data_IF_037933892373
#
_entry.id   IF_037933892373
#
_cell.length_a   1.000
_cell.length_b   1.000
_cell.length_c   1.000
_cell.angle_alpha   90.00
_cell.angle_beta   90.00
_cell.angle_gamma   90.00
#
_symmetry.space_group_name_H-M   'P 1'
#
loop_
_entity.id
_entity.type
_entity.pdbx_description
1 polymer ?
#
# COMPACT_ATOMS: atom_id res chain seq x y z
N UNK A 1 17.09 64.50 -16.31
CA UNK A 1 15.77 64.14 -15.54
C UNK A 1 15.94 62.93 -14.71
N UNK A 2 16.56 62.53 -13.54
CA UNK A 2 16.26 61.19 -13.30
C UNK A 2 15.52 60.67 -11.65
N UNK A 3 14.60 60.34 -12.45
CA UNK A 3 13.72 60.03 -11.32
C UNK A 3 14.42 58.88 -10.55
N UNK A 4 14.36 58.96 -8.83
CA UNK A 4 14.65 57.83 -7.93
C UNK A 4 13.41 57.58 -7.61
N UNK A 5 13.43 56.40 -7.52
CA UNK A 5 12.08 55.43 -7.30
C UNK A 5 12.49 54.66 -5.52
N UNK A 6 12.48 55.25 -4.71
CA UNK A 6 12.56 55.04 -3.19
C UNK A 6 11.54 53.99 -2.54
N UNK A 7 12.08 52.53 -2.85
CA UNK A 7 11.17 51.49 -2.52
C UNK A 7 10.99 51.21 -0.91
N UNK A 8 10.21 51.78 -0.10
CA UNK A 8 10.19 51.05 1.35
C UNK A 8 9.91 49.74 1.64
N UNK A 9 11.03 48.96 1.70
CA UNK A 9 10.93 47.74 1.96
C UNK A 9 10.36 47.87 3.82
N UNK A 10 8.76 47.47 3.72
CA UNK A 10 8.05 47.42 5.29
C UNK A 10 8.57 46.45 5.88
N UNK A 11 9.18 46.16 6.92
CA UNK A 11 9.64 45.60 7.57
C UNK A 11 8.48 44.82 8.30
N UNK A 12 7.79 43.84 8.17
CA UNK A 12 6.80 43.03 8.76
C UNK A 12 7.17 42.60 9.88
N UNK A 13 7.16 42.74 11.23
CA UNK A 13 7.80 41.93 12.37
C UNK A 13 6.78 40.95 12.62
N UNK A 14 7.34 39.56 12.44
CA UNK A 14 6.47 38.70 12.80
C UNK A 14 6.46 38.50 14.56
N UNK A 15 5.65 38.84 14.86
CA UNK A 15 5.24 38.62 16.17
C UNK A 15 4.83 37.06 16.46
N UNK A 16 6.04 37.30 16.84
CA UNK A 16 6.41 35.25 17.71
C UNK A 16 5.72 35.58 19.06
N UNK A 17 4.41 35.03 18.91
CA UNK A 17 3.76 35.01 20.94
C UNK A 17 4.75 33.32 20.92
N UNK A 18 5.36 33.78 21.94
CA UNK A 18 6.16 33.63 22.93
C UNK A 18 4.98 32.75 23.65
N UNK A 19 5.31 31.26 23.82
CA UNK A 19 3.92 30.74 24.49
C UNK A 19 4.44 31.20 26.24
N UNK A 20 3.16 31.70 26.80
CA UNK A 20 3.79 32.34 28.03
C UNK A 20 4.31 31.01 29.05
N UNK A 21 5.41 31.32 29.62
CA UNK A 21 5.46 30.50 30.56
C UNK A 21 4.68 30.06 31.42
N UNK A 22 3.67 31.04 32.00
CA UNK A 22 3.09 30.50 33.12
C UNK A 22 1.88 29.81 32.51
N UNK A 23 1.56 29.39 31.42
CA UNK A 23 0.73 28.28 31.43
C UNK A 23 1.44 26.95 31.06
N UNK A 24 2.82 26.66 30.80
CA UNK A 24 3.44 25.66 30.69
C UNK A 24 3.46 24.96 32.58
N UNK A 25 3.30 25.93 33.36
CA UNK A 25 3.70 25.49 35.12
C UNK A 25 2.37 25.17 35.38
N UNK A 26 1.28 25.53 35.26
CA UNK A 26 -0.33 25.22 35.62
C UNK A 26 -0.65 23.52 34.78
N UNK A 27 -0.47 23.39 33.51
CA UNK A 27 -0.33 21.88 33.49
C UNK A 27 0.26 20.94 33.88
N UNK A 28 1.93 21.24 33.88
CA UNK A 28 2.80 19.91 34.80
C UNK A 28 2.42 19.86 36.30
N UNK A 29 1.70 20.78 37.10
CA UNK A 29 1.56 20.43 38.05
C UNK A 29 0.21 20.32 38.82
N UNK A 30 -1.01 19.69 37.50
CA UNK A 30 -2.24 19.13 37.73
C UNK A 30 -2.47 18.20 37.93
N UNK A 31 -2.26 17.67 39.58
CA UNK A 31 -2.60 16.38 39.91
C UNK A 31 -3.63 15.58 39.24
N UNK A 32 -4.51 15.91 38.21
CA UNK A 32 -5.28 15.03 37.16
C UNK A 32 -4.71 14.68 36.46
N UNK A 33 -4.02 15.02 36.13
CA UNK A 33 -2.76 14.74 34.50
C UNK A 33 -1.64 13.58 34.90
N UNK A 34 -2.09 13.68 36.12
CA UNK A 34 -0.63 12.20 36.85
C UNK A 34 -0.94 10.88 36.05
N UNK A 35 -2.36 10.87 35.73
CA UNK A 35 -3.00 9.36 35.30
C UNK A 35 -2.88 9.34 33.85
N UNK A 36 -2.52 10.10 32.96
CA UNK A 36 -2.27 10.32 31.40
C UNK A 36 -0.90 10.50 31.14
N UNK A 37 0.39 10.14 32.36
CA UNK A 37 1.75 10.43 32.14
C UNK A 37 1.83 11.43 31.59
N UNK A 38 1.02 13.32 31.46
CA UNK A 38 2.14 14.47 31.22
C UNK A 38 2.15 15.07 32.19
N UNK A 39 2.23 14.51 33.16
CA UNK A 39 3.28 15.69 34.38
C UNK A 39 4.45 14.55 35.10
N UNK A 40 5.67 15.23 34.56
CA UNK A 40 6.99 14.40 35.19
C UNK A 40 7.29 14.50 36.42
N UNK A 41 6.92 15.34 37.18
CA UNK A 41 6.88 15.64 38.82
C UNK A 41 5.60 14.79 39.47
N UNK A 42 4.92 13.62 38.74
CA UNK A 42 4.25 12.49 39.40
C UNK A 42 4.83 11.48 39.96
N UNK A 43 5.18 11.28 41.21
CA UNK A 43 6.18 9.87 41.84
C UNK A 43 5.13 9.05 41.48
N UNK A 44 4.00 8.56 41.79
CA UNK A 44 3.05 7.58 41.20
C UNK A 44 2.76 7.16 40.05
N UNK A 45 3.05 8.09 39.03
CA UNK A 45 3.36 7.82 37.34
C UNK A 45 4.25 6.88 37.06
N UNK A 46 5.86 7.09 37.43
CA UNK A 46 6.62 6.48 37.19
C UNK A 46 6.47 4.88 37.80
N UNK A 47 5.99 5.12 38.91
CA UNK A 47 5.72 3.35 39.57
C UNK A 47 4.67 2.32 38.66
N UNK A 48 3.32 3.37 38.44
CA UNK A 48 2.24 2.36 37.72
C UNK A 48 2.76 2.04 36.14
N UNK A 49 3.56 2.63 35.38
CA UNK A 49 4.06 2.64 34.03
C UNK A 49 5.67 1.25 34.63
N UNK A 50 5.84 1.01 35.21
CA UNK A 50 7.11 0.17 35.95
C UNK A 50 6.48 -1.17 36.19
N UNK A 51 5.24 -1.43 36.36
CA UNK A 51 4.45 -1.92 37.12
C UNK A 51 3.78 -3.08 36.13
N UNK A 52 3.53 -2.44 35.14
CA UNK A 52 1.95 -2.91 34.09
C UNK A 52 3.23 -3.99 33.03
N UNK A 53 3.16 -5.29 33.41
CA UNK A 53 3.93 -6.19 32.05
C UNK A 53 2.72 -5.90 31.00
N UNK A 54 3.74 -5.26 29.92
CA UNK A 54 3.82 -4.92 28.87
C UNK A 54 3.75 -7.08 28.14
N UNK A 55 2.34 -7.20 28.55
CA UNK A 55 1.99 -8.62 27.11
C UNK A 55 2.00 -8.23 26.28
N UNK A 56 3.64 -8.95 25.09
CA UNK A 56 3.47 -8.90 24.07
C UNK A 56 2.95 -9.63 23.60
N UNK A 57 1.68 -9.80 23.01
CA UNK A 57 0.75 -10.96 22.22
C UNK A 57 1.74 -10.95 20.89
N UNK A 58 2.23 -11.79 20.53
CA UNK A 58 2.15 -11.94 19.38
C UNK A 58 1.30 -12.65 18.66
N UNK A 59 0.79 -11.95 17.38
CA UNK A 59 -0.23 -12.57 16.45
C UNK A 59 0.29 -12.56 15.24
N UNK A 60 0.12 -14.32 14.79
CA UNK A 60 0.38 -14.99 13.84
C UNK A 60 -0.52 -14.77 12.91
N UNK A 61 -0.33 -13.65 11.78
CA UNK A 61 -1.45 -13.47 11.01
C UNK A 61 -1.23 -14.69 9.69
N UNK A 62 -2.24 -15.27 9.19
CA UNK A 62 -1.64 -16.52 8.02
C UNK A 62 -1.27 -15.66 7.01
N UNK A 63 -0.71 -15.54 6.31
CA UNK A 63 -0.24 -15.52 4.93
C UNK A 63 -1.39 -16.10 4.42
N UNK A 64 -1.63 -14.97 2.98
CA UNK A 64 -2.77 -15.28 1.79
C UNK A 64 -2.25 -15.13 0.79
N UNK A 65 -2.41 -16.21 -0.20
CA UNK A 65 -1.84 -16.24 -1.87
C UNK A 65 -2.91 -16.41 -3.21
N UNK A 66 -2.49 -15.45 -3.69
CA UNK A 66 -3.31 -15.21 -5.01
C UNK A 66 -2.12 -15.71 -6.20
N UNK A 67 -2.71 -16.53 -7.25
CA UNK A 67 -2.31 -17.08 -8.54
C UNK A 67 -3.59 -16.62 -10.12
N UNK A 68 -2.72 -15.81 -11.31
CA UNK A 68 -3.33 -16.06 -12.42
C UNK A 68 -2.84 -17.03 -13.32
N UNK A 69 -3.66 -17.72 -14.18
CA UNK A 69 -3.40 -18.37 -14.83
C UNK A 69 -4.18 -17.85 -16.42
N UNK A 70 -3.09 -18.04 -17.56
CA UNK A 70 -3.75 -17.72 -18.57
C UNK A 70 -3.74 -18.94 -19.82
N UNK A 71 -4.31 -19.37 -20.67
CA UNK A 71 -4.07 -19.83 -21.87
C UNK A 71 -3.44 -19.14 -23.06
N UNK A 72 -2.85 -19.52 -23.45
CA UNK A 72 -1.46 -18.51 -24.25
C UNK A 72 -2.21 -19.14 -25.53
N UNK A 73 -3.08 -19.74 -26.07
CA UNK A 73 -3.52 -19.95 -27.60
C UNK A 73 -4.91 -18.64 -27.21
N UNK A 74 -5.77 -19.53 -26.48
CA UNK A 74 -6.82 -18.61 -26.77
C UNK A 74 -7.08 -17.32 -26.14
N UNK A 75 -6.12 -16.96 -24.87
CA UNK A 75 -6.42 -15.72 -24.31
C UNK A 75 -7.23 -15.57 -23.21
N UNK A 76 -7.84 -16.76 -22.68
CA UNK A 76 -8.47 -16.95 -21.82
C UNK A 76 -8.15 -17.32 -20.54
N UNK A 77 -8.46 -16.66 -19.39
CA UNK A 77 -7.64 -16.36 -18.06
C UNK A 77 -8.25 -17.21 -16.96
N UNK A 78 -8.11 -17.07 -15.79
CA UNK A 78 -8.31 -17.38 -14.54
C UNK A 78 -7.72 -17.49 -13.57
N UNK A 79 -7.91 -16.69 -11.96
CA UNK A 79 -7.74 -16.16 -10.86
C UNK A 79 -7.92 -17.40 -9.69
N UNK A 80 -7.11 -17.26 -8.58
CA UNK A 80 -7.38 -17.92 -7.28
C UNK A 80 -7.23 -16.58 -6.53
N UNK A 81 -8.01 -16.32 -5.24
CA UNK A 81 -7.35 -15.47 -4.26
C UNK A 81 -7.52 -15.84 -2.85
N UNK A 82 -6.92 -15.34 -2.30
CA UNK A 82 -7.40 -15.73 -0.58
C UNK A 82 -6.60 -17.23 -0.02
N UNK A 83 -5.95 -17.70 -0.96
CA UNK A 83 -5.51 -19.49 -0.78
C UNK A 83 -4.53 -19.60 0.42
N UNK A 84 -4.37 -20.11 1.09
CA UNK A 84 -3.55 -20.62 2.39
C UNK A 84 -2.02 -21.17 2.17
N UNK A 85 -1.77 -21.18 0.57
CA UNK A 85 -0.70 -21.53 -0.27
C UNK A 85 -0.16 -21.26 -1.90
N UNK A 86 0.81 -21.02 -2.19
CA UNK A 86 1.20 -20.72 -3.30
C UNK A 86 0.47 -21.72 -4.18
N UNK A 87 1.20 -23.26 -3.94
CA UNK A 87 0.78 -24.05 -4.51
C UNK A 87 -1.06 -24.46 -4.73
N UNK A 88 -1.98 -24.13 -3.67
CA UNK A 88 -3.48 -24.17 -3.77
C UNK A 88 -3.88 -22.92 -4.47
N UNK A 89 -3.22 -21.40 -4.68
CA UNK A 89 -3.44 -20.78 -5.69
C UNK A 89 -3.33 -21.03 -7.14
N UNK A 90 -2.38 -21.70 -7.31
CA UNK A 90 -1.39 -22.11 -8.89
C UNK A 90 -2.46 -23.52 -9.36
N UNK A 91 -2.80 -23.80 -8.50
CA UNK A 91 -3.67 -25.36 -8.98
C UNK A 91 -5.16 -24.68 -9.14
N UNK A 92 -5.93 -24.39 -8.54
CA UNK A 92 -7.16 -23.43 -8.71
C UNK A 92 -7.27 -22.12 -10.14
N UNK A 93 -6.18 -21.53 -9.56
CA UNK A 93 -6.01 -20.76 -10.76
C UNK A 93 -6.11 -21.20 -12.61
N UNK A 94 -5.50 -22.56 -12.65
CA UNK A 94 -5.45 -23.41 -13.51
C UNK A 94 -6.77 -23.87 -14.15
N UNK A 95 -7.23 -24.82 -12.76
CA UNK A 95 -8.43 -24.97 -13.05
C UNK A 95 -9.97 -24.03 -13.28
N UNK A 96 -9.65 -23.20 -12.62
CA UNK A 96 -10.53 -21.50 -13.12
C UNK A 96 -10.66 -21.31 -14.36
N UNK A 97 -9.07 -20.96 -15.10
CA UNK A 97 -9.00 -20.61 -16.35
C UNK A 97 -9.64 -21.83 -17.26
N UNK A 98 -9.33 -23.50 -17.29
CA UNK A 98 -9.60 -24.51 -17.81
C UNK A 98 -10.96 -24.73 -17.81
N UNK A 99 -11.90 -24.16 -16.81
CA UNK A 99 -13.25 -23.82 -17.30
C UNK A 99 -13.86 -23.37 -17.97
N UNK A 100 -13.02 -22.84 -18.55
CA UNK A 100 -13.16 -21.51 -19.53
C UNK A 100 -13.46 -22.51 -21.42
N UNK A 101 -13.28 -23.67 -21.08
CA UNK A 101 -13.75 -24.52 -22.17
C UNK A 101 -12.55 -24.70 -23.32
N UNK A 102 -11.31 -24.69 -22.60
CA UNK A 102 -10.13 -24.85 -23.57
C UNK A 102 -9.42 -26.21 -23.55
N UNK A 103 -9.14 -26.67 -24.62
CA UNK A 103 -8.69 -28.14 -24.55
C UNK A 103 -6.94 -27.93 -24.49
N UNK A 104 -6.30 -26.80 -24.41
CA UNK A 104 -5.26 -26.78 -24.44
C UNK A 104 -5.13 -25.99 -22.99
N UNK A 105 -3.91 -26.40 -22.31
CA UNK A 105 -3.78 -26.43 -20.86
C UNK A 105 -3.40 -24.61 -20.02
N UNK A 106 -3.80 -24.16 -19.39
CA UNK A 106 -3.80 -22.87 -19.03
C UNK A 106 -2.02 -23.56 -18.22
N UNK A 107 -1.16 -21.91 -18.01
CA UNK A 107 -0.19 -21.62 -17.27
C UNK A 107 -0.41 -20.51 -16.75
N UNK A 108 0.02 -21.01 -15.32
CA UNK A 108 0.25 -19.77 -13.86
C UNK A 108 1.19 -18.75 -14.88
N UNK A 109 0.72 -17.07 -14.86
CA UNK A 109 1.82 -16.42 -15.24
C UNK A 109 1.81 -15.12 -14.30
N UNK A 110 1.42 -15.38 -12.80
CA UNK A 110 1.58 -14.05 -11.77
C UNK A 110 0.95 -15.47 -10.66
N UNK A 111 1.84 -14.90 -9.32
CA UNK A 111 1.26 -15.11 -8.13
C UNK A 111 1.81 -14.05 -7.44
N UNK A 112 1.21 -13.66 -6.27
CA UNK A 112 1.77 -13.05 -4.97
C UNK A 112 1.47 -13.75 -3.22
N UNK A 113 2.29 -13.49 -2.73
CA UNK A 113 1.85 -13.67 -0.82
C UNK A 113 1.46 -12.32 -0.85
N UNK A 114 0.42 -11.92 0.11
CA UNK A 114 0.24 -11.37 0.91
C UNK A 114 0.09 -9.94 0.01
N UNK A 115 -0.28 -9.43 -1.30
CA UNK A 115 -0.35 -8.12 -2.24
C UNK A 115 -1.31 -8.48 -3.18
N UNK A 116 -0.83 -7.79 -4.13
CA UNK A 116 -1.68 -7.87 -5.50
C UNK A 116 -1.09 -7.85 -6.81
N UNK A 117 -2.10 -8.18 -7.68
CA UNK A 117 -1.51 -8.73 -9.12
C UNK A 117 -2.73 -7.97 -9.97
N UNK A 118 -2.27 -6.92 -10.63
CA UNK A 118 -2.54 -6.33 -11.94
C UNK A 118 -2.23 -6.82 -13.35
N UNK A 119 -2.98 -6.50 -14.58
CA UNK A 119 -1.66 -6.23 -15.95
C UNK A 119 -2.38 -5.59 -16.73
N UNK A 120 -1.80 -4.88 -17.57
CA UNK A 120 -1.90 -4.19 -18.40
C UNK A 120 -1.72 -5.09 -20.34
N UNK A 121 -2.36 -4.34 -20.91
CA UNK A 121 -2.16 -4.64 -22.47
C UNK A 121 -1.89 -3.76 -23.45
N UNK A 122 -1.36 -3.88 -24.47
CA UNK A 122 -0.80 -2.83 -25.40
C UNK A 122 -1.00 -3.50 -26.61
N UNK A 123 -0.49 -3.00 -27.51
CA UNK A 123 -0.54 -3.37 -29.38
C UNK A 123 0.84 -3.05 -29.72
N UNK A 124 1.20 -4.30 -30.37
CA UNK A 124 2.65 -4.01 -31.29
C UNK A 124 2.37 -4.71 -32.82
N UNK A 125 2.05 -3.58 -33.80
CA UNK A 125 1.70 -4.05 -34.91
C UNK A 125 0.25 -4.71 -34.90
N UNK A 126 0.37 -5.97 -35.39
CA UNK A 126 -1.37 -6.87 -35.23
C UNK A 126 -0.88 -7.82 -34.04
N UNK A 127 -0.17 -7.74 -33.29
CA UNK A 127 -0.04 -8.39 -31.92
C UNK A 127 -0.21 -7.76 -30.24
N UNK A 128 -1.08 -7.99 -29.50
CA UNK A 128 -1.66 -7.89 -28.47
C UNK A 128 -0.42 -8.51 -27.69
N UNK A 129 -0.21 -7.82 -26.76
CA UNK A 129 0.70 -8.12 -25.46
C UNK A 129 0.48 -7.90 -23.99
N UNK A 130 0.61 -8.81 -23.34
CA UNK A 130 0.06 -8.78 -22.06
C UNK A 130 1.15 -8.28 -21.04
N UNK A 131 0.95 -7.31 -19.79
CA UNK A 131 2.41 -6.62 -18.88
C UNK A 131 1.96 -7.06 -17.54
N UNK A 132 1.91 -8.00 -16.76
CA UNK A 132 1.89 -8.33 -15.16
C UNK A 132 2.88 -7.72 -14.09
N UNK A 133 2.12 -6.96 -13.30
CA UNK A 133 2.62 -6.67 -12.24
C UNK A 133 2.29 -7.31 -10.57
N UNK A 134 2.88 -7.39 -9.88
CA UNK A 134 3.07 -7.69 -8.47
C UNK A 134 3.25 -6.67 -7.68
N UNK A 135 2.64 -5.87 -6.63
CA UNK A 135 3.18 -5.11 -5.59
C UNK A 135 2.00 -4.82 -4.71
N UNK A 136 2.50 -4.14 -3.65
CA UNK A 136 1.52 -3.83 -2.62
C UNK A 136 -0.01 -2.82 -3.08
N UNK A 137 -0.78 -2.99 -2.56
CA UNK A 137 -2.32 -2.33 -2.65
C UNK A 137 -2.30 -0.94 -3.24
N UNK A 138 -2.53 -0.84 -4.36
CA UNK A 138 -2.74 0.54 -5.11
C UNK A 138 -1.67 1.31 -5.91
N UNK A 139 -1.00 0.04 -5.95
CA UNK A 139 0.84 -0.09 -6.40
C UNK A 139 0.81 -0.44 -8.16
N UNK A 140 -0.37 -1.64 -8.07
CA UNK A 140 0.39 -2.73 -9.13
C UNK A 140 -0.54 -2.41 -10.30
N UNK A 141 -1.31 -1.84 -10.93
CA UNK A 141 -1.96 -1.04 -11.93
C UNK A 141 -0.76 0.02 -12.66
N UNK A 142 -0.55 0.54 -12.21
CA UNK A 142 0.39 2.08 -12.66
C UNK A 142 1.72 1.09 -12.71
N UNK A 143 2.27 -0.09 -12.15
CA UNK A 143 3.09 -0.64 -12.66
C UNK A 143 3.15 -1.26 -13.83
N UNK A 144 2.36 -2.17 -13.86
CA UNK A 144 1.61 -2.57 -15.37
C UNK A 144 1.46 -1.77 -16.22
N UNK A 145 0.83 -0.78 -15.92
CA UNK A 145 1.11 0.57 -17.22
C UNK A 145 2.40 0.80 -17.25
N UNK A 146 3.25 0.86 -16.30
CA UNK A 146 4.61 1.71 -17.24
C UNK A 146 5.39 0.10 -17.38
N UNK A 147 5.26 -0.90 -17.06
CA UNK A 147 5.51 -1.66 -17.88
C UNK A 147 5.52 -2.27 -19.45
N UNK A 148 4.13 -1.45 -19.57
CA UNK A 148 3.49 -1.60 -21.09
C UNK A 148 4.14 -0.74 -21.93
N UNK A 149 4.23 0.56 -21.41
CA UNK A 149 4.67 1.78 -21.43
C UNK A 149 6.11 1.76 -22.21
N UNK A 150 6.65 1.48 -21.51
CA UNK A 150 8.30 0.57 -20.92
C UNK A 150 8.62 -0.12 -22.41
N UNK A 151 7.66 -0.58 -23.02
CA UNK A 151 7.73 -2.10 -24.02
C UNK A 151 7.91 -1.32 -25.38
N UNK A 152 7.27 -0.07 -25.17
CA UNK A 152 7.45 0.89 -26.46
C UNK A 152 6.06 0.14 -27.51
N UNK A 153 4.98 -0.47 -26.19
CA UNK A 153 3.88 -0.99 -27.53
C UNK A 153 2.74 -0.01 -27.13
N UNK A 154 2.01 0.06 -28.50
CA UNK A 154 0.77 1.41 -28.16
C UNK A 154 -0.57 0.86 -27.47
N UNK A 155 -1.43 1.89 -26.85
CA UNK A 155 -2.37 1.82 -26.61
C UNK A 155 -2.83 1.00 -25.39
N UNK A 156 -1.68 0.88 -24.26
CA UNK A 156 -1.67 0.30 -22.95
C UNK A 156 -3.00 1.10 -22.44
N UNK A 157 -3.64 -0.44 -21.53
CA UNK A 157 -4.95 0.13 -21.05
C UNK A 157 -4.43 -1.08 -19.49
N UNK A 158 -5.31 -0.97 -18.76
CA UNK A 158 -5.68 -2.09 -17.88
C UNK A 158 -6.91 -3.26 -18.17
N UNK A 159 -6.15 -4.64 -18.40
CA UNK A 159 -6.37 -5.31 -19.08
C UNK A 159 -7.46 -6.25 -17.38
N UNK A 160 -6.36 -6.68 -16.60
CA UNK A 160 -6.99 -6.94 -15.10
C UNK A 160 -6.93 -6.39 -14.64
N UNK A 161 -8.11 -6.19 -13.62
CA UNK A 161 -7.68 -4.74 -12.13
C UNK A 161 -6.97 -4.99 -11.36
N UNK A 162 -6.58 -4.71 -10.83
CA UNK A 162 -5.73 -4.81 -9.44
C UNK A 162 -6.40 -5.80 -8.45
N UNK A 163 -6.00 -6.72 -7.92
CA UNK A 163 -6.65 -7.49 -7.17
C UNK A 163 -5.76 -8.32 -6.32
N UNK A 164 -6.45 -8.41 -4.96
CA UNK A 164 -5.52 -8.77 -3.86
C UNK A 164 -5.70 -9.80 -2.75
N UNK A 165 -4.72 -10.80 -2.18
CA UNK A 165 -4.80 -11.31 -1.75
C UNK A 165 -4.08 -10.79 -0.54
N UNK A 166 -4.52 -10.28 1.08
CA UNK A 166 -3.99 -9.81 2.04
C UNK A 166 -4.32 -10.74 3.64
N UNK A 167 -3.58 -10.37 4.40
CA UNK A 167 -3.82 -11.49 5.72
C UNK A 167 -5.23 -10.37 6.37
N UNK A 168 -6.08 -11.15 6.55
CA UNK A 168 -7.08 -10.49 7.27
C UNK A 168 -6.86 -10.75 9.20
N UNK A 169 -7.14 -9.75 9.67
CA UNK A 169 -6.46 -9.48 11.13
C UNK A 169 -8.41 -9.52 11.75
#
# INVERSE_FOLDING_TARGET
MKKLLVVLLGLASLNVYAADPATRGALQNNPALCQYGYNPNCTSSRQYQRNQPTEIVNIEVPSKYLALAVNPKTGLSGGALDMDSRAAAEKEAIKTCERGGSNDPCKVIAWARNGCVASARGTEGKRTRQFLATAEPGLTETKALRKCQNAGVHGCEIFIPETCSLPKF
#
